data_IF_095556922976
#
_entry.id   IF_095556922976
#
_cell.length_a   1.000
_cell.length_b   1.000
_cell.length_c   1.000
_cell.angle_alpha   90.00
_cell.angle_beta   90.00
_cell.angle_gamma   90.00
#
_symmetry.space_group_name_H-M   'P 1'
#
loop_
_entity.id
_entity.type
_entity.pdbx_description
1 polymer ?
#
# COMPACT_ATOMS: atom_id res chain seq x y z
N UNK A 1 -13.93 -19.21 55.39
CA UNK A 1 -14.58 -19.61 53.80
C UNK A 1 -15.09 -18.28 53.35
N UNK A 2 -15.04 -17.23 52.81
CA UNK A 2 -15.18 -15.83 52.76
C UNK A 2 -16.63 -16.05 51.67
N UNK A 3 -17.49 -15.46 52.44
CA UNK A 3 -18.86 -15.67 51.71
C UNK A 3 -18.99 -14.02 51.10
N UNK A 4 -18.17 -12.77 50.73
CA UNK A 4 -18.63 -12.11 50.13
C UNK A 4 -18.05 -12.14 48.52
N UNK A 5 -17.64 -13.38 48.49
CA UNK A 5 -16.70 -13.75 47.25
C UNK A 5 -17.88 -14.18 46.32
N UNK A 6 -18.63 -14.73 46.66
CA UNK A 6 -19.89 -15.33 46.16
C UNK A 6 -21.30 -14.88 45.50
N UNK A 7 -21.30 -13.72 46.36
CA UNK A 7 -22.03 -12.79 46.08
C UNK A 7 -22.41 -11.15 44.73
N UNK A 8 -21.05 -11.48 44.53
CA UNK A 8 -20.37 -10.75 42.99
C UNK A 8 -21.26 -11.41 41.75
N UNK A 9 -22.04 -10.09 41.01
CA UNK A 9 -22.48 -10.40 40.17
C UNK A 9 -21.59 -10.59 39.01
N UNK A 10 -21.50 -11.83 38.46
CA UNK A 10 -20.26 -12.47 37.67
C UNK A 10 -20.43 -12.00 36.11
N UNK A 11 -18.77 -11.33 35.72
CA UNK A 11 -19.05 -10.91 33.92
C UNK A 11 -18.83 -11.80 33.07
N UNK A 12 -19.01 -11.18 32.00
CA UNK A 12 -19.21 -12.17 31.18
C UNK A 12 -18.29 -13.03 30.10
N UNK A 13 -16.64 -12.89 30.93
CA UNK A 13 -15.78 -12.84 30.11
C UNK A 13 -14.83 -13.92 30.48
N UNK A 14 -14.11 -14.60 29.71
CA UNK A 14 -13.09 -15.63 29.56
C UNK A 14 -11.41 -15.52 30.48
N UNK A 15 -11.03 -15.57 31.39
CA UNK A 15 -9.26 -15.39 31.09
C UNK A 15 -8.84 -15.84 30.48
N UNK A 16 -7.59 -15.11 30.16
CA UNK A 16 -6.25 -15.26 29.09
C UNK A 16 -5.07 -15.85 29.77
N UNK A 17 -4.87 -16.67 29.63
CA UNK A 17 -3.03 -17.23 30.25
C UNK A 17 -2.69 -18.37 29.20
N UNK A 18 -1.34 -17.94 29.08
CA UNK A 18 -0.15 -18.44 28.07
C UNK A 18 -0.76 -19.13 27.09
N UNK A 19 -1.58 -18.90 25.86
CA UNK A 19 -1.75 -19.44 24.41
C UNK A 19 -2.66 -20.74 24.70
N UNK A 20 -3.33 -21.15 26.11
CA UNK A 20 -4.37 -21.74 26.29
C UNK A 20 -5.20 -22.25 27.11
N UNK A 21 -6.10 -22.34 27.28
CA UNK A 21 -7.34 -21.68 27.50
C UNK A 21 -8.08 -23.01 29.32
N UNK A 22 -8.25 -22.61 30.15
CA UNK A 22 -8.38 -23.14 31.59
C UNK A 22 -9.13 -23.10 32.68
N UNK A 23 -10.46 -23.37 33.48
CA UNK A 23 -10.79 -23.72 34.60
C UNK A 23 -11.47 -22.86 35.62
N UNK A 24 -11.62 -22.39 36.64
CA UNK A 24 -12.22 -24.06 37.30
C UNK A 24 -13.76 -23.39 37.90
N UNK A 25 -14.68 -24.46 38.48
CA UNK A 25 -14.95 -25.44 38.96
C UNK A 25 -15.58 -26.26 40.15
N UNK A 26 -16.95 -27.20 40.12
CA UNK A 26 -17.48 -27.99 41.42
C UNK A 26 -18.11 -29.43 40.97
N UNK A 27 -17.93 -30.12 41.10
CA UNK A 27 -16.59 -31.28 41.94
C UNK A 27 -15.79 -31.93 41.30
N UNK A 28 -14.56 -31.90 41.13
CA UNK A 28 -13.42 -32.43 39.98
C UNK A 28 -13.19 -34.27 40.61
N UNK A 29 -13.08 -34.90 39.45
CA UNK A 29 -12.49 -35.89 39.77
C UNK A 29 -11.94 -36.45 38.48
N UNK A 30 -11.00 -36.27 37.88
CA UNK A 30 -9.77 -36.75 37.23
C UNK A 30 -10.22 -38.14 36.18
N UNK A 31 -10.77 -37.97 34.92
CA UNK A 31 -10.11 -38.63 33.61
C UNK A 31 -11.22 -37.87 32.56
N UNK A 32 -10.88 -36.77 32.39
CA UNK A 32 -10.88 -36.24 30.56
C UNK A 32 -10.07 -36.02 29.92
N UNK A 33 -9.81 -36.17 28.74
CA UNK A 33 -9.07 -35.88 27.64
C UNK A 33 -9.02 -34.82 26.75
N UNK A 34 -8.54 -33.97 27.77
CA UNK A 34 -8.34 -32.40 26.91
C UNK A 34 -7.79 -32.50 25.07
N UNK A 35 -7.86 -32.02 24.30
CA UNK A 35 -7.10 -31.88 23.38
C UNK A 35 -5.78 -32.18 23.16
N UNK A 36 -5.53 -32.83 22.71
CA UNK A 36 -3.92 -33.67 22.61
C UNK A 36 -3.30 -32.60 21.58
N UNK A 37 -2.56 -31.72 22.02
CA UNK A 37 -1.26 -30.90 20.84
C UNK A 37 -0.34 -32.51 20.42
N UNK A 38 0.05 -32.47 18.90
CA UNK A 38 1.18 -33.33 18.85
C UNK A 38 1.24 -34.06 17.42
N UNK A 39 2.04 -33.71 16.24
CA UNK A 39 1.91 -33.93 15.14
C UNK A 39 2.60 -35.59 14.68
N UNK A 40 2.28 -35.93 13.73
CA UNK A 40 3.17 -37.11 13.19
C UNK A 40 3.42 -36.55 11.50
N UNK A 41 4.05 -37.12 10.48
CA UNK A 41 4.31 -36.68 9.16
C UNK A 41 4.32 -37.52 8.14
N UNK A 42 3.69 -37.58 7.23
CA UNK A 42 4.11 -37.63 5.97
C UNK A 42 3.93 -37.19 4.77
N UNK A 43 4.13 -36.40 4.31
CA UNK A 43 4.66 -35.95 3.01
C UNK A 43 3.15 -35.33 2.25
N UNK A 44 1.63 -34.86 2.19
CA UNK A 44 0.63 -33.89 1.86
C UNK A 44 0.35 -32.96 2.57
N UNK A 45 -0.57 -32.23 2.04
CA UNK A 45 -1.48 -31.18 2.25
C UNK A 45 -1.26 -30.08 3.45
N UNK A 46 -0.70 -29.43 3.90
CA UNK A 46 -0.60 -28.25 5.35
C UNK A 46 -1.26 -28.11 5.48
N UNK A 47 -1.93 -28.07 6.76
CA UNK A 47 -2.83 -28.24 7.81
C UNK A 47 -2.37 -26.45 8.43
N UNK A 48 -3.61 -25.62 8.52
CA UNK A 48 -3.61 -24.03 8.89
C UNK A 48 -4.15 -24.39 9.94
N UNK A 49 -4.47 -24.60 11.09
CA UNK A 49 -5.02 -24.58 12.25
C UNK A 49 -4.85 -25.95 13.37
N UNK A 50 -5.38 -25.05 14.79
CA UNK A 50 -5.32 -25.60 15.72
C UNK A 50 -6.25 -26.72 15.75
N UNK A 51 -6.41 -27.91 15.75
CA UNK A 51 -7.35 -28.91 15.41
C UNK A 51 -8.24 -28.86 15.88
N UNK A 52 -8.79 -28.07 16.76
CA UNK A 52 -10.35 -27.29 17.32
C UNK A 52 -10.15 -26.06 16.97
N UNK A 53 -10.88 -25.18 16.14
CA UNK A 53 -11.07 -23.67 16.35
C UNK A 53 -11.32 -23.09 17.46
N UNK A 54 -13.13 -23.72 17.88
CA UNK A 54 -13.56 -23.48 18.77
C UNK A 54 -14.20 -24.89 19.69
N UNK A 55 -14.29 -24.59 20.56
CA UNK A 55 -15.06 -25.99 21.51
C UNK A 55 -16.55 -25.73 21.50
N UNK A 56 -17.36 -26.35 21.49
CA UNK A 56 -18.67 -26.05 22.28
C UNK A 56 -18.54 -26.70 23.06
N UNK A 57 -19.32 -26.48 24.41
CA UNK A 57 -19.36 -27.73 25.18
C UNK A 57 -20.69 -26.69 26.43
N UNK A 58 -22.05 -27.43 26.21
CA UNK A 58 -23.05 -27.44 26.90
C UNK A 58 -23.25 -28.83 27.94
N UNK A 59 -23.87 -28.54 29.21
CA UNK A 59 -24.13 -29.65 30.10
C UNK A 59 -24.78 -29.87 30.57
N UNK A 60 -26.06 -29.01 30.16
CA UNK A 60 -27.69 -29.14 30.45
C UNK A 60 -28.36 -29.54 28.85
N UNK A 61 -27.97 -29.53 27.40
CA UNK A 61 -28.21 -29.68 26.39
C UNK A 61 -28.26 -31.42 26.62
N UNK A 62 -29.40 -32.18 25.83
CA UNK A 62 -28.68 -33.51 25.61
C UNK A 62 -28.12 -33.94 24.71
N UNK A 63 -27.55 -35.16 24.19
CA UNK A 63 -26.52 -35.89 23.49
C UNK A 63 -27.70 -35.51 21.67
N UNK A 64 -28.50 -35.39 21.61
CA UNK A 64 -29.78 -35.10 20.33
C UNK A 64 -30.11 -33.65 20.26
N UNK A 65 -30.21 -33.01 22.02
CA UNK A 65 -30.42 -31.88 21.23
C UNK A 65 -29.16 -30.61 20.16
N UNK A 66 -30.17 -29.83 19.75
CA UNK A 66 -29.58 -28.82 18.89
C UNK A 66 -29.29 -27.76 19.36
N UNK A 67 -28.18 -26.86 19.59
CA UNK A 67 -27.67 -25.27 19.43
C UNK A 67 -27.73 -25.08 18.30
N UNK A 68 -27.65 -23.48 18.35
CA UNK A 68 -27.49 -22.17 17.43
C UNK A 68 -26.10 -22.11 17.49
N UNK A 69 -25.52 -22.13 16.62
CA UNK A 69 -23.98 -21.24 16.56
C UNK A 69 -24.26 -20.38 14.78
N UNK A 70 -24.00 -19.43 15.64
CA UNK A 70 -23.15 -17.90 14.66
C UNK A 70 -21.79 -18.10 14.68
N UNK A 71 -21.14 -17.95 13.41
CA UNK A 71 -19.92 -17.69 13.12
C UNK A 71 -19.74 -16.42 12.31
N UNK A 72 -19.28 -15.31 12.35
CA UNK A 72 -19.19 -13.97 11.96
C UNK A 72 -17.72 -13.69 11.50
N UNK A 73 -17.35 -13.11 10.29
CA UNK A 73 -15.84 -12.19 10.64
C UNK A 73 -15.98 -11.35 9.86
N UNK A 74 -15.05 -10.41 9.58
CA UNK A 74 -14.87 -9.17 8.72
C UNK A 74 -14.18 -8.69 7.36
N UNK A 75 -13.20 -9.73 7.14
CA UNK A 75 -11.99 -9.12 6.46
C UNK A 75 -12.11 -10.11 5.61
N UNK A 76 -12.62 -11.51 5.83
CA UNK A 76 -12.49 -12.83 5.44
C UNK A 76 -13.69 -13.81 4.99
N UNK A 77 -13.78 -14.60 4.42
CA UNK A 77 -14.53 -16.00 4.29
C UNK A 77 -14.86 -16.86 5.53
N UNK A 78 -15.59 -17.69 5.96
CA UNK A 78 -15.46 -18.67 6.53
C UNK A 78 -15.97 -19.98 5.91
N UNK A 79 -15.38 -21.43 5.82
CA UNK A 79 -15.57 -22.60 5.20
C UNK A 79 -15.63 -23.84 6.31
N UNK A 80 -16.22 -24.38 6.20
CA UNK A 80 -16.49 -25.91 7.08
C UNK A 80 -16.33 -27.16 6.34
N UNK A 81 -14.86 -27.21 7.26
CA UNK A 81 -14.72 -29.06 6.23
C UNK A 81 -15.43 -30.00 6.50
N UNK A 82 -16.48 -29.79 7.41
CA UNK A 82 -17.40 -31.03 7.54
C UNK A 82 -18.42 -30.22 7.96
N UNK A 83 -19.70 -30.92 7.21
CA UNK A 83 -21.31 -30.30 7.78
C UNK A 83 -21.87 -31.53 7.84
N UNK A 84 -21.68 -32.42 8.18
CA UNK A 84 -22.44 -33.29 8.87
C UNK A 84 -23.17 -33.43 9.85
N UNK A 85 -24.85 -33.32 9.88
CA UNK A 85 -25.49 -33.43 10.86
C UNK A 85 -25.72 -31.60 11.24
N UNK A 86 -25.32 -30.83 10.52
CA UNK A 86 -25.59 -29.41 10.41
C UNK A 86 -26.97 -29.12 9.63
N UNK A 87 -27.61 -28.12 10.08
CA UNK A 87 -28.74 -27.38 9.45
C UNK A 87 -28.66 -26.26 9.43
N UNK A 88 -28.18 -25.58 8.11
CA UNK A 88 -28.27 -24.33 7.65
C UNK A 88 -29.29 -23.09 7.75
N UNK A 89 -29.41 -22.13 9.04
CA UNK A 89 -30.00 -20.84 8.64
C UNK A 89 -29.62 -20.00 7.75
N UNK A 90 -28.62 -19.65 7.86
CA UNK A 90 -27.69 -18.81 7.06
C UNK A 90 -26.40 -19.33 6.02
N UNK A 91 -26.32 -19.01 5.56
CA UNK A 91 -24.59 -19.56 4.52
C UNK A 91 -25.01 -20.59 4.26
N UNK A 92 -24.14 -21.76 3.57
CA UNK A 92 -23.69 -23.13 3.30
C UNK A 92 -22.72 -23.64 4.06
N UNK A 93 -21.82 -22.66 4.53
CA UNK A 93 -20.66 -23.43 4.64
C UNK A 93 -19.28 -23.36 4.29
N UNK A 94 -19.78 -22.82 3.20
CA UNK A 94 -18.47 -22.93 2.61
C UNK A 94 -18.09 -21.07 1.72
N UNK A 95 -17.63 -20.35 1.84
CA UNK A 95 -16.74 -18.83 1.98
C UNK A 95 -17.92 -18.06 2.40
N UNK A 96 -18.62 -18.44 3.71
CA UNK A 96 -19.44 -17.19 4.14
C UNK A 96 -18.62 -16.40 4.91
N UNK A 97 -19.04 -14.90 4.94
CA UNK A 97 -18.80 -13.45 5.76
C UNK A 97 -19.94 -14.21 7.69
N UNK A 98 -20.59 -14.71 6.94
CA UNK A 98 -21.28 -14.43 8.29
C UNK A 98 -22.70 -15.96 8.29
N UNK A 99 -22.22 -16.91 9.13
CA UNK A 99 -22.98 -18.09 8.45
C UNK A 99 -23.81 -18.30 10.17
N UNK A 100 -25.29 -19.02 10.20
CA UNK A 100 -25.64 -19.66 11.33
C UNK A 100 -26.61 -20.84 11.15
N UNK A 101 -25.77 -21.90 12.08
CA UNK A 101 -26.28 -22.98 11.73
C UNK A 101 -26.01 -23.74 12.75
N UNK A 102 -27.79 -24.51 13.02
CA UNK A 102 -27.93 -25.53 14.56
C UNK A 102 -27.45 -27.20 14.10
N UNK A 103 -26.88 -27.64 15.40
CA UNK A 103 -26.61 -28.75 15.23
C UNK A 103 -26.23 -29.24 16.57
N UNK A 104 -26.24 -30.84 16.91
CA UNK A 104 -25.65 -31.56 17.87
C UNK A 104 -24.71 -30.98 18.50
N UNK A 105 -24.12 -30.43 19.49
CA UNK A 105 -22.61 -30.20 20.61
C UNK A 105 -21.71 -31.21 19.76
N UNK A 106 -22.03 -31.96 19.21
CA UNK A 106 -21.30 -33.35 18.73
C UNK A 106 -21.08 -32.78 16.97
N UNK A 107 -21.94 -32.81 16.09
CA UNK A 107 -22.06 -32.29 15.06
C UNK A 107 -21.22 -30.54 14.75
N UNK A 108 -21.35 -29.72 15.91
CA UNK A 108 -20.59 -28.71 15.62
C UNK A 108 -19.67 -28.87 16.18
N UNK A 109 -19.09 -29.49 17.32
CA UNK A 109 -17.56 -29.38 17.35
C UNK A 109 -16.89 -30.46 16.34
N UNK A 110 -17.24 -31.59 15.75
CA UNK A 110 -16.89 -32.08 14.23
C UNK A 110 -16.95 -30.74 13.40
N UNK A 111 -17.48 -29.84 13.08
CA UNK A 111 -17.35 -29.04 11.77
C UNK A 111 -16.55 -27.67 12.21
N UNK A 112 -16.42 -27.42 13.44
CA UNK A 112 -15.12 -26.34 14.07
C UNK A 112 -13.31 -26.96 14.48
N UNK A 113 -13.50 -27.85 13.86
CA UNK A 113 -12.26 -28.99 13.62
C UNK A 113 -11.23 -28.21 13.27
N UNK A 114 -12.05 -28.02 11.55
CA UNK A 114 -11.13 -27.72 10.58
C UNK A 114 -12.25 -26.78 9.68
N UNK A 115 -12.01 -25.39 10.90
CA UNK A 115 -13.24 -23.86 10.08
C UNK A 115 -11.40 -23.21 9.54
N UNK A 116 -12.10 -23.02 8.32
CA UNK A 116 -10.51 -22.48 7.33
C UNK A 116 -11.20 -21.09 6.87
N UNK A 117 -10.55 -20.14 7.30
CA UNK A 117 -10.60 -18.49 7.02
C UNK A 117 -9.64 -18.45 5.89
N UNK A 118 -10.36 -17.22 4.72
CA UNK A 118 -10.10 -16.79 3.42
C UNK A 118 -9.99 -15.55 3.21
N UNK A 119 -8.84 -14.26 3.97
CA UNK A 119 -9.00 -13.13 3.52
C UNK A 119 -9.67 -12.68 2.37
N UNK A 120 -10.45 -11.64 2.48
CA UNK A 120 -10.89 -10.68 1.00
C UNK A 120 -9.83 -10.78 0.18
N UNK A 121 -9.72 -10.14 -0.88
CA UNK A 121 -8.44 -9.94 -1.67
C UNK A 121 -8.48 -8.63 -1.26
N UNK A 122 -6.64 -8.38 -1.16
CA UNK A 122 -6.22 -6.91 -0.39
C UNK A 122 -6.76 -6.40 1.15
N UNK A 123 -7.34 -7.69 1.76
CA UNK A 123 -7.70 -7.36 2.96
C UNK A 123 -6.28 -7.77 4.20
N UNK A 124 -6.10 -7.06 4.72
CA UNK A 124 -4.35 -6.74 5.69
C UNK A 124 -4.80 -7.09 7.19
N UNK A 125 -3.78 -6.46 7.87
CA UNK A 125 -4.12 -6.63 9.50
C UNK A 125 -4.79 -7.42 10.13
N UNK A 126 -5.38 -6.81 11.47
CA UNK A 126 -6.17 -7.87 12.73
C UNK A 126 -7.89 -7.84 11.81
N UNK A 127 -8.30 -9.19 12.03
CA UNK A 127 -9.66 -9.62 11.54
C UNK A 127 -9.94 -10.41 13.34
N UNK A 128 -11.46 -10.47 13.32
CA UNK A 128 -11.76 -11.27 14.34
C UNK A 128 -12.85 -12.35 14.18
N UNK A 129 -12.73 -13.60 13.97
CA UNK A 129 -13.99 -14.24 13.84
C UNK A 129 -14.46 -14.49 15.15
N UNK A 130 -15.76 -14.14 15.33
CA UNK A 130 -16.68 -14.22 16.45
C UNK A 130 -17.25 -15.44 16.32
N UNK A 131 -17.77 -16.24 17.55
CA UNK A 131 -18.60 -17.12 17.22
C UNK A 131 -19.61 -17.28 18.82
N UNK A 132 -20.88 -17.04 18.22
CA UNK A 132 -21.78 -16.85 18.89
C UNK A 132 -22.66 -17.88 19.12
N UNK A 133 -22.47 -18.34 20.24
CA UNK A 133 -23.61 -19.95 20.49
C UNK A 133 -25.08 -19.68 21.69
N UNK A 134 -25.76 -19.83 21.22
CA UNK A 134 -27.12 -19.63 22.06
C UNK A 134 -27.65 -21.19 21.41
N UNK A 135 -28.18 -21.85 23.28
CA UNK A 135 -28.89 -22.70 23.55
C UNK A 135 -30.41 -22.57 22.94
N UNK A 136 -31.33 -23.68 23.07
CA UNK A 136 -32.53 -23.60 22.83
C UNK A 136 -33.51 -24.38 24.00
N UNK A 137 -34.48 -23.32 24.19
CA UNK A 137 -35.10 -23.52 26.07
C UNK A 137 -35.61 -24.91 25.85
N UNK A 138 -35.61 -25.84 27.00
CA UNK A 138 -35.61 -26.82 27.11
C UNK A 138 -37.27 -27.25 27.04
N UNK A 139 -37.79 -27.69 26.02
CA UNK A 139 -38.85 -28.24 25.79
C UNK A 139 -39.72 -29.44 26.87
N UNK A 140 -40.07 -28.91 28.02
CA UNK A 140 -40.46 -29.55 29.01
C UNK A 140 -41.93 -29.60 28.62
N UNK A 141 -42.44 -30.97 28.06
CA UNK A 141 -43.38 -31.59 27.60
C UNK A 141 -43.81 -32.18 29.26
N UNK A 142 -45.14 -32.18 29.28
CA UNK A 142 -45.61 -33.04 30.58
C UNK A 142 -45.16 -34.57 30.60
N UNK A 143 -44.11 -34.85 31.11
CA UNK A 143 -43.34 -36.40 31.34
C UNK A 143 -41.83 -35.79 30.82
N UNK A 144 -41.35 -34.77 29.97
CA UNK A 144 -39.92 -34.74 30.00
C UNK A 144 -38.95 -35.55 30.99
N UNK A 145 -39.37 -36.92 30.59
CA UNK A 145 -38.22 -38.17 31.20
C UNK A 145 -36.61 -37.42 30.86
N UNK A 146 -35.98 -36.96 31.60
CA UNK A 146 -34.78 -36.54 31.02
C UNK A 146 -33.64 -36.17 32.18
N UNK A 147 -32.91 -36.80 32.43
CA UNK A 147 -31.41 -36.13 33.01
C UNK A 147 -31.30 -34.84 34.30
N UNK A 148 -32.16 -35.67 35.82
CA UNK A 148 -31.54 -35.93 36.47
C UNK A 148 -31.76 -37.53 37.34
N UNK A 149 -31.36 -37.95 37.70
CA UNK A 149 -31.42 -39.15 38.84
C UNK A 149 -32.25 -39.07 40.38
N UNK A 150 -32.63 -37.86 40.25
CA UNK A 150 -33.17 -37.24 41.12
C UNK A 150 -34.90 -37.26 41.15
N UNK A 151 -36.26 -37.54 41.37
CA UNK A 151 -37.57 -37.16 41.42
C UNK A 151 -37.56 -36.38 42.90
N UNK A 152 -37.76 -35.44 42.47
CA UNK A 152 -38.89 -34.48 43.84
C UNK A 152 -40.58 -34.03 43.07
N UNK A 153 -41.13 -34.99 43.56
CA UNK A 153 -42.45 -34.59 43.19
C UNK A 153 -43.00 -33.49 42.66
N UNK A 154 -42.22 -32.42 42.34
CA UNK A 154 -42.81 -30.84 42.51
C UNK A 154 -41.83 -30.40 42.35
N UNK A 155 -40.31 -30.96 41.98
CA UNK A 155 -39.17 -29.92 41.15
C UNK A 155 -39.61 -29.45 39.43
N UNK A 156 -40.15 -28.15 39.32
CA UNK A 156 -39.59 -27.45 38.26
C UNK A 156 -38.42 -27.26 37.85
N UNK A 157 -37.47 -28.15 37.84
CA UNK A 157 -35.66 -27.96 37.32
C UNK A 157 -35.91 -27.90 35.66
N UNK A 158 -37.40 -27.55 34.99
CA UNK A 158 -36.56 -27.09 33.64
C UNK A 158 -36.56 -25.44 33.81
N UNK A 159 -35.52 -25.27 32.80
CA UNK A 159 -34.96 -23.64 32.72
C UNK A 159 -36.10 -23.16 32.35
N UNK A 160 -36.15 -21.60 32.86
CA UNK A 160 -37.22 -20.30 32.81
C UNK A 160 -37.66 -20.17 31.57
N UNK A 161 -37.43 -20.77 30.12
CA UNK A 161 -37.47 -20.36 28.79
C UNK A 161 -36.73 -19.71 28.89
N UNK A 162 -35.41 -19.34 28.79
CA UNK A 162 -34.24 -18.27 28.88
C UNK A 162 -33.17 -19.04 27.73
N UNK A 163 -33.16 -18.57 27.27
CA UNK A 163 -32.29 -18.62 25.75
C UNK A 163 -31.01 -17.96 26.73
N UNK A 164 -29.56 -18.99 27.07
CA UNK A 164 -28.41 -18.48 26.98
C UNK A 164 -27.48 -18.56 26.24
N UNK A 165 -26.62 -17.22 25.94
CA UNK A 165 -25.73 -16.88 24.62
C UNK A 165 -24.74 -16.89 25.36
N UNK A 166 -23.72 -17.18 24.87
CA UNK A 166 -22.11 -17.07 25.10
C UNK A 166 -21.22 -16.83 23.64
N UNK A 167 -20.48 -15.74 23.64
CA UNK A 167 -19.65 -15.36 22.43
C UNK A 167 -18.09 -15.74 23.12
N UNK A 168 -17.75 -16.03 21.65
CA UNK A 168 -15.98 -16.52 21.91
C UNK A 168 -15.37 -15.97 20.51
N UNK A 169 -13.99 -15.38 20.91
CA UNK A 169 -13.24 -14.32 20.13
C UNK A 169 -12.04 -15.38 19.65
N UNK A 170 -11.78 -15.52 17.87
CA UNK A 170 -10.59 -16.05 17.58
C UNK A 170 -10.15 -15.06 16.66
N UNK A 171 -9.06 -13.93 17.30
CA UNK A 171 -8.03 -13.35 16.28
C UNK A 171 -7.49 -13.43 15.29
N UNK A 172 -7.29 -13.38 14.00
CA UNK A 172 -6.72 -13.49 12.79
C UNK A 172 -5.56 -12.22 12.43
N UNK A 173 -4.44 -12.56 12.15
CA UNK A 173 -3.46 -11.31 11.60
C UNK A 173 -3.36 -11.72 9.82
N UNK A 174 -3.92 -10.98 9.71
CA UNK A 174 -3.90 -11.40 8.16
C UNK A 174 -2.02 -10.33 7.83
N UNK A 175 -1.23 -11.11 6.96
CA UNK A 175 -0.23 -10.77 6.61
C UNK A 175 -0.80 -10.28 5.36
N UNK A 176 -0.27 -8.67 5.14
CA UNK A 176 -0.13 -8.22 4.04
C UNK A 176 0.88 -8.86 2.84
N UNK A 177 1.23 -8.46 1.79
CA UNK A 177 1.47 -9.04 0.31
C UNK A 177 2.54 -7.69 -0.15
N UNK A 178 3.31 -7.59 -0.13
CA UNK A 178 4.32 -6.41 -1.16
C UNK A 178 3.57 -5.99 -2.60
N UNK A 179 3.16 -5.06 -3.05
CA UNK A 179 2.34 -4.78 -3.93
C UNK A 179 3.71 -3.23 -4.65
N UNK A 180 3.75 -3.27 -6.36
CA UNK A 180 4.64 -2.57 -6.82
C UNK A 180 4.24 -1.39 -6.61
N UNK A 181 5.25 -0.14 -6.40
CA UNK A 181 4.79 1.12 -6.71
C UNK A 181 3.66 1.31 -8.11
N UNK A 182 3.39 2.61 -8.41
CA UNK A 182 2.60 2.79 -9.81
C UNK A 182 2.94 4.19 -10.06
N UNK A 183 3.24 4.37 -11.37
CA UNK A 183 3.66 5.75 -11.85
C UNK A 183 3.18 6.65 -13.19
N UNK A 184 1.96 7.79 -12.15
CA UNK A 184 1.20 8.34 -13.51
C UNK A 184 2.15 8.85 -14.29
N UNK A 185 2.59 9.20 -15.43
CA UNK A 185 3.69 10.07 -16.41
C UNK A 185 2.42 11.07 -17.33
N UNK A 186 2.70 11.86 -18.09
CA UNK A 186 2.02 12.65 -18.74
C UNK A 186 1.43 11.58 -20.02
N UNK A 187 0.14 11.94 -20.56
CA UNK A 187 -0.72 11.07 -21.49
C UNK A 187 -0.39 11.96 -22.78
N UNK A 188 0.51 13.03 -22.97
CA UNK A 188 0.36 13.71 -24.33
C UNK A 188 1.65 14.39 -23.95
N UNK A 189 2.57 14.40 -25.28
CA UNK A 189 4.15 14.67 -25.80
C UNK A 189 4.24 15.96 -24.67
N UNK A 190 5.40 16.39 -24.48
CA UNK A 190 5.82 17.43 -23.44
C UNK A 190 6.68 18.27 -23.88
N UNK A 191 5.58 19.26 -24.74
CA UNK A 191 6.72 20.13 -25.90
C UNK A 191 7.38 21.81 -24.72
N UNK A 192 8.56 21.40 -25.29
CA UNK A 192 9.16 22.27 -24.04
C UNK A 192 10.27 23.41 -25.26
N UNK A 193 10.26 24.50 -24.77
CA UNK A 193 11.00 25.30 -25.55
C UNK A 193 12.72 25.38 -25.42
N UNK A 194 13.54 25.26 -26.63
CA UNK A 194 15.03 24.87 -26.28
C UNK A 194 15.50 26.10 -25.68
N UNK A 195 16.69 25.71 -24.59
CA UNK A 195 17.31 26.77 -23.96
C UNK A 195 16.53 27.42 -22.96
N UNK A 196 15.34 27.37 -22.83
CA UNK A 196 14.76 27.42 -21.58
C UNK A 196 14.19 26.47 -20.59
N UNK A 197 14.52 27.16 -19.43
CA UNK A 197 13.31 26.08 -18.23
C UNK A 197 12.00 25.80 -18.81
N UNK A 198 11.09 24.91 -18.55
CA UNK A 198 9.86 24.54 -18.57
C UNK A 198 9.23 23.58 -17.41
N UNK A 199 8.03 24.23 -17.30
CA UNK A 199 7.86 23.56 -15.76
C UNK A 199 6.63 22.42 -16.23
N UNK A 200 6.83 21.04 -15.68
CA UNK A 200 5.82 19.96 -15.86
C UNK A 200 4.72 20.76 -15.48
N UNK A 201 3.54 20.17 -15.88
CA UNK A 201 2.18 20.39 -15.40
C UNK A 201 2.00 19.85 -13.64
N UNK A 202 1.79 20.33 -13.19
CA UNK A 202 0.75 20.15 -11.67
C UNK A 202 -0.09 18.79 -11.90
N UNK A 203 0.45 17.89 -11.29
CA UNK A 203 0.29 16.27 -11.27
C UNK A 203 0.48 15.85 -11.88
N UNK A 204 0.99 16.18 -13.51
CA UNK A 204 1.60 15.35 -14.39
C UNK A 204 2.24 14.12 -14.42
N UNK A 205 2.94 14.06 -13.21
CA UNK A 205 4.22 12.78 -12.63
C UNK A 205 4.03 12.98 -11.15
N UNK A 206 3.23 11.58 -10.76
CA UNK A 206 2.89 11.08 -9.36
C UNK A 206 3.45 9.86 -9.46
N UNK A 207 4.24 9.94 -8.24
CA UNK A 207 4.14 7.97 -7.57
C UNK A 207 2.81 7.73 -6.71
N UNK A 208 2.47 6.98 -6.81
CA UNK A 208 1.54 5.99 -5.98
C UNK A 208 2.09 4.70 -5.41
N UNK A 209 1.58 3.92 -4.19
CA UNK A 209 1.53 2.65 -4.01
C UNK A 209 0.40 2.68 -2.67
N UNK A 210 0.16 1.35 -3.24
CA UNK A 210 -0.88 1.07 -2.13
C UNK A 210 -0.48 0.50 -0.38
N UNK A 211 0.42 -0.03 -0.22
CA UNK A 211 0.94 -0.68 0.48
C UNK A 211 1.48 0.61 2.11
N UNK A 212 1.45 1.91 1.66
CA UNK A 212 1.78 2.78 1.80
C UNK A 212 1.21 3.33 3.61
N UNK A 213 -0.21 3.26 3.35
CA UNK A 213 -1.00 3.49 4.20
C UNK A 213 -0.92 1.99 5.66
N UNK A 214 -0.71 1.15 5.01
CA UNK A 214 -0.33 0.00 6.20
C UNK A 214 0.81 -0.34 6.78
N UNK A 215 1.62 0.56 6.02
CA UNK A 215 3.06 0.42 6.67
C UNK A 215 3.29 1.73 7.24
N UNK A 216 2.84 3.05 7.87
CA UNK A 216 2.71 3.87 8.25
C UNK A 216 3.14 3.12 10.07
N UNK A 217 4.28 3.97 10.26
CA UNK A 217 4.43 3.28 11.69
C UNK A 217 4.45 4.83 12.54
N UNK A 218 3.72 4.53 13.50
CA UNK A 218 3.20 5.37 14.41
C UNK A 218 4.60 5.35 15.91
N UNK A 219 4.71 6.08 16.12
CA UNK A 219 5.85 6.75 17.63
C UNK A 219 5.22 6.60 18.70
N UNK A 220 6.15 6.56 19.78
CA UNK A 220 5.55 6.84 21.03
C UNK A 220 4.65 7.97 21.49
N UNK A 221 5.13 8.92 20.45
CA UNK A 221 4.42 10.54 20.77
C UNK A 221 3.01 10.32 20.13
N UNK A 222 2.65 9.59 19.32
CA UNK A 222 1.72 9.30 18.22
C UNK A 222 2.04 9.39 16.68
N UNK A 223 2.70 10.36 16.61
CA UNK A 223 3.12 10.80 15.00
C UNK A 223 3.33 9.60 14.23
N UNK A 224 2.94 9.86 13.03
CA UNK A 224 2.91 8.61 12.23
C UNK A 224 4.31 8.97 11.01
N UNK A 225 4.80 8.05 10.81
CA UNK A 225 5.67 8.32 10.24
C UNK A 225 5.57 7.01 8.67
N UNK A 226 5.70 8.02 7.31
CA UNK A 226 5.73 6.93 6.25
C UNK A 226 6.74 6.60 5.85
N UNK A 227 7.08 5.10 5.28
CA UNK A 227 8.32 4.77 4.99
C UNK A 227 8.50 5.56 3.59
N UNK A 228 10.60 5.70 3.45
CA UNK A 228 10.97 6.37 2.58
C UNK A 228 11.18 5.57 1.10
N UNK A 229 10.36 5.33 0.22
CA UNK A 229 11.04 4.90 -0.78
C UNK A 229 11.66 5.41 -1.52
N UNK A 230 12.34 4.92 -3.39
CA UNK A 230 13.24 5.62 -3.90
C UNK A 230 12.97 5.45 -5.19
N UNK A 231 13.46 7.19 -5.77
CA UNK A 231 12.73 7.01 -7.22
C UNK A 231 14.31 7.70 -7.78
N UNK A 232 14.18 7.11 -9.01
CA UNK A 232 15.00 8.03 -9.93
C UNK A 232 14.61 7.99 -10.81
N UNK A 233 14.88 9.27 -11.65
CA UNK A 233 14.50 9.99 -12.84
C UNK A 233 15.68 9.89 -13.84
N UNK A 234 15.73 9.67 -14.85
CA UNK A 234 17.02 10.26 -15.75
C UNK A 234 16.45 10.34 -17.03
N UNK A 235 17.09 11.52 -18.07
CA UNK A 235 17.24 11.65 -19.84
C UNK A 235 18.26 10.85 -20.20
N UNK A 236 17.23 10.48 -21.24
CA UNK A 236 18.27 9.40 -22.30
C UNK A 236 18.96 10.60 -23.61
N UNK A 237 18.80 11.82 -23.33
CA UNK A 237 19.57 12.59 -24.64
C UNK A 237 20.08 13.67 -23.92
N UNK A 238 20.17 13.79 -22.59
CA UNK A 238 20.62 14.72 -21.90
C UNK A 238 20.19 16.20 -21.90
N UNK A 239 19.17 16.61 -22.24
CA UNK A 239 17.99 17.38 -21.22
C UNK A 239 18.75 17.37 -19.49
N UNK A 240 18.18 18.68 -18.69
CA UNK A 240 18.73 18.72 -17.65
C UNK A 240 17.12 18.84 -16.62
N UNK A 241 17.04 18.09 -15.64
CA UNK A 241 16.31 18.32 -14.73
C UNK A 241 16.03 19.25 -13.51
N UNK A 242 15.31 20.05 -12.99
CA UNK A 242 15.30 20.36 -11.56
C UNK A 242 14.24 20.57 -10.79
N UNK A 243 13.97 20.22 -9.81
CA UNK A 243 13.17 19.73 -8.38
C UNK A 243 12.84 21.20 -8.01
N UNK A 244 11.33 21.38 -7.84
CA UNK A 244 11.21 22.81 -7.20
C UNK A 244 11.75 22.55 -5.57
N UNK A 245 11.31 21.73 -5.21
CA UNK A 245 11.32 21.36 -3.56
C UNK A 245 12.31 20.51 -2.98
N UNK A 246 13.26 20.14 -2.18
CA UNK A 246 14.31 19.30 -1.66
C UNK A 246 13.49 18.43 0.23
N UNK A 247 12.61 19.24 0.33
CA UNK A 247 11.95 18.74 1.91
C UNK A 247 11.94 17.63 1.69
N UNK A 248 12.28 16.74 3.13
CA UNK A 248 12.26 16.02 2.89
C UNK A 248 12.63 14.58 2.01
N UNK A 249 13.63 14.83 1.63
CA UNK A 249 14.15 14.18 0.29
C UNK A 249 15.91 13.53 1.08
N UNK A 250 16.23 12.57 0.81
CA UNK A 250 17.98 12.53 0.46
C UNK A 250 18.53 11.92 -1.02
N UNK A 251 19.49 12.75 -1.18
CA UNK A 251 19.62 12.55 -2.68
C UNK A 251 21.01 11.27 -2.67
N UNK A 252 21.12 10.18 -3.60
CA UNK A 252 22.02 9.22 -3.93
C UNK A 252 22.44 9.17 -5.04
N UNK A 253 21.83 10.22 -5.70
CA UNK A 253 22.74 10.66 -7.28
C UNK A 253 22.00 11.52 -7.64
N UNK A 254 22.79 12.86 -7.99
CA UNK A 254 21.99 14.16 -8.51
C UNK A 254 22.43 14.91 -7.32
N UNK A 255 21.84 16.02 -7.53
CA UNK A 255 21.58 16.94 -6.15
C UNK A 255 20.24 17.58 -6.57
N UNK A 256 19.61 17.42 -7.54
CA UNK A 256 18.04 17.72 -7.92
C UNK A 256 17.76 19.03 -8.55
N UNK A 257 18.94 19.87 -9.22
CA UNK A 257 19.47 21.04 -9.96
C UNK A 257 20.48 20.62 -10.74
N UNK A 258 19.69 20.61 -11.95
CA UNK A 258 20.54 20.69 -13.50
C UNK A 258 21.02 19.36 -13.81
N UNK A 259 20.50 18.06 -13.58
CA UNK A 259 20.72 17.36 -13.38
C UNK A 259 20.46 15.91 -14.83
N UNK A 260 21.18 15.28 -15.00
CA UNK A 260 20.92 14.43 -16.44
C UNK A 260 20.14 13.31 -15.61
N UNK A 261 20.62 12.81 -14.28
CA UNK A 261 20.20 11.57 -13.63
C UNK A 261 20.27 12.04 -11.87
N UNK A 262 18.88 11.88 -11.68
CA UNK A 262 19.12 11.74 -10.13
C UNK A 262 18.24 10.78 -9.39
N UNK A 263 18.62 10.36 -8.22
CA UNK A 263 17.97 9.38 -7.47
C UNK A 263 18.06 9.53 -5.87
N UNK A 264 16.62 9.84 -5.67
CA UNK A 264 16.57 10.69 -4.55
C UNK A 264 15.39 9.66 -3.73
N UNK A 265 15.75 9.30 -2.55
CA UNK A 265 14.96 8.61 -1.34
C UNK A 265 13.84 9.77 -0.11
N UNK A 266 13.22 9.62 0.10
CA UNK A 266 11.98 10.13 0.56
C UNK A 266 10.33 9.22 1.06
N UNK A 267 9.61 10.32 1.89
CA UNK A 267 8.88 9.92 1.44
C UNK A 267 7.52 9.85 0.56
N UNK A 268 6.73 8.84 0.08
CA UNK A 268 5.77 9.34 -1.01
C UNK A 268 5.08 10.99 -1.14
N UNK A 269 4.99 11.85 -0.43
CA UNK A 269 4.53 12.66 0.04
C UNK A 269 5.45 13.78 -0.33
N UNK A 270 6.75 13.51 0.55
CA UNK A 270 8.09 14.87 0.01
C UNK A 270 8.17 14.34 -1.69
N UNK A 271 7.85 13.23 -2.21
CA UNK A 271 8.93 12.62 -3.51
C UNK A 271 7.99 13.63 -4.50
N UNK A 272 6.35 13.32 -3.97
CA UNK A 272 5.38 14.20 -5.38
C UNK A 272 5.67 15.45 -4.71
N UNK A 273 5.77 15.94 -3.83
CA UNK A 273 6.13 17.52 -3.56
C UNK A 273 7.07 17.68 -4.37
N UNK A 274 8.33 17.16 -4.77
CA UNK A 274 9.36 17.67 -5.22
C UNK A 274 9.39 17.78 -7.38
N UNK A 275 8.20 16.13 -7.24
CA UNK A 275 8.08 16.14 -8.89
C UNK A 275 6.31 17.26 -9.42
N UNK A 276 6.12 17.74 -8.38
CA UNK A 276 5.02 18.87 -8.94
C UNK A 276 5.56 19.69 -9.06
N UNK A 277 5.81 20.21 -10.13
CA UNK A 277 6.79 21.63 -10.33
C UNK A 277 8.13 21.26 -10.88
N UNK A 278 8.43 19.77 -11.34
CA UNK A 278 9.66 19.19 -12.20
C UNK A 278 10.46 19.98 -13.27
N UNK A 279 10.84 20.38 -13.23
CA UNK A 279 11.23 21.42 -15.06
C UNK A 279 12.18 20.73 -15.37
N UNK A 280 12.44 21.04 -16.80
CA UNK A 280 13.36 20.53 -18.05
C UNK A 280 13.99 21.78 -18.75
N UNK A 281 15.19 21.38 -19.22
CA UNK A 281 15.62 22.19 -19.63
C UNK A 281 16.90 21.81 -20.71
N UNK A 282 16.50 21.39 -22.25
CA UNK A 282 17.50 21.12 -23.32
C UNK A 282 18.32 22.35 -23.71
N UNK A 283 19.63 22.17 -23.56
CA UNK A 283 20.44 22.97 -23.79
C UNK A 283 21.24 23.04 -25.15
N UNK A 284 21.41 23.30 -25.99
CA UNK A 284 21.95 23.12 -27.56
C UNK A 284 23.54 23.67 -27.10
N UNK A 285 24.44 22.10 -28.20
CA UNK A 285 25.94 22.43 -27.57
C UNK A 285 26.24 22.19 -26.24
N UNK A 286 25.62 21.95 -25.36
CA UNK A 286 26.32 21.44 -24.11
C UNK A 286 26.80 19.62 -24.41
N UNK A 287 27.85 19.76 -24.26
CA UNK A 287 29.06 18.35 -24.48
C UNK A 287 28.21 16.95 -23.99
N UNK A 288 27.30 16.71 -23.56
CA UNK A 288 26.46 15.81 -23.35
C UNK A 288 25.00 15.98 -23.54
N UNK A 289 24.58 16.65 -24.31
CA UNK A 289 22.77 17.57 -24.52
C UNK A 289 22.75 17.00 -26.41
N UNK A 290 22.24 15.89 -26.30
CA UNK A 290 21.39 15.85 -27.83
C UNK A 290 20.08 16.11 -28.24
N UNK A 291 19.46 16.24 -26.81
CA UNK A 291 18.23 16.75 -27.06
C UNK A 291 17.63 17.55 -27.81
N UNK A 292 18.70 18.75 -28.29
CA UNK A 292 18.32 19.46 -29.20
C UNK A 292 18.68 19.36 -30.89
N UNK A 293 19.53 18.32 -31.10
CA UNK A 293 19.96 17.61 -32.37
C UNK A 293 18.96 17.13 -33.28
N UNK A 294 18.19 16.09 -32.06
CA UNK A 294 16.73 15.25 -32.35
C UNK A 294 15.59 15.75 -32.16
N UNK A 295 15.71 17.29 -32.11
CA UNK A 295 14.25 17.81 -31.03
C UNK A 295 13.61 16.99 -30.19
N UNK A 296 14.12 16.00 -29.74
CA UNK A 296 13.67 15.19 -28.60
C UNK A 296 14.27 15.06 -27.71
N UNK A 297 13.66 14.36 -26.62
CA UNK A 297 14.28 13.75 -25.37
C UNK A 297 13.19 12.71 -24.56
N UNK A 298 13.88 11.68 -23.96
CA UNK A 298 12.59 10.86 -23.32
C UNK A 298 13.20 11.03 -21.47
N UNK A 299 12.82 10.95 -20.59
CA UNK A 299 12.54 11.24 -19.06
C UNK A 299 12.31 9.62 -18.47
N UNK A 300 12.53 8.82 -18.20
CA UNK A 300 12.74 8.10 -17.69
C UNK A 300 12.40 7.55 -16.21
N UNK A 301 11.64 7.02 -15.66
CA UNK A 301 11.33 7.56 -14.07
C UNK A 301 11.38 5.98 -13.76
N UNK A 302 11.93 5.24 -12.37
CA UNK A 302 11.98 4.58 -11.47
C UNK A 302 11.42 4.71 -10.01
N UNK A 303 10.43 3.60 -9.84
CA UNK A 303 10.45 4.16 -8.02
C UNK A 303 10.21 2.84 -7.52
N UNK A 304 10.87 2.21 -6.40
CA UNK A 304 11.31 1.56 -6.04
C UNK A 304 10.96 1.25 -4.61
N UNK A 305 9.85 0.68 -4.06
CA UNK A 305 8.91 0.59 -2.80
C UNK A 305 10.40 0.24 -1.64
N UNK A 306 11.26 -0.30 -1.99
CA UNK A 306 12.39 -0.61 -0.88
C UNK A 306 11.88 -1.79 -0.24
N UNK A 307 10.83 -2.84 0.13
CA UNK A 307 9.78 -3.60 0.23
C UNK A 307 9.05 -3.52 1.62
N UNK A 308 8.20 -2.25 1.24
CA UNK A 308 7.42 -1.88 2.77
C UNK A 308 6.24 -2.09 2.80
N UNK A 309 5.80 -3.46 1.95
CA UNK A 309 4.83 -4.30 3.22
C UNK A 309 5.27 -5.47 2.84
N UNK A 310 4.51 -6.68 3.78
CA UNK A 310 4.26 -7.71 3.35
C UNK A 310 5.29 -9.12 3.02
N UNK A 311 5.32 -10.05 2.63
CA UNK A 311 5.60 -10.48 1.69
C UNK A 311 6.05 -10.52 0.43
N UNK A 312 7.37 -10.57 0.07
CA UNK A 312 7.38 -10.09 -1.55
C UNK A 312 9.16 -9.41 -1.28
N UNK A 313 9.70 -8.84 -0.52
CA UNK A 313 10.85 -7.83 -0.44
C UNK A 313 10.62 -6.18 -1.42
N UNK A 314 11.49 -5.37 -2.24
CA UNK A 314 11.41 -5.00 -2.80
C UNK A 314 10.85 -5.07 -4.12
N UNK A 315 9.69 -4.26 -4.59
CA UNK A 315 9.29 -4.37 -6.00
C UNK A 315 10.24 -2.85 -6.44
N UNK A 316 9.47 -3.34 -7.63
CA UNK A 316 9.74 -1.87 -8.92
C UNK A 316 8.63 -1.41 -9.74
N UNK A 317 8.49 -0.36 -10.10
CA UNK A 317 7.82 -0.13 -11.60
C UNK A 317 9.04 1.02 -11.93
N UNK A 318 8.83 1.29 -13.40
CA UNK A 318 9.06 2.00 -14.49
C UNK A 318 8.19 2.38 -15.58
N UNK A 319 8.22 3.64 -15.46
CA UNK A 319 7.30 4.82 -16.80
C UNK A 319 8.41 5.41 -17.14
N UNK A 320 8.42 6.24 -18.46
CA UNK A 320 8.98 7.24 -19.42
C UNK A 320 7.57 8.36 -19.95
N UNK A 321 8.02 9.26 -20.56
CA UNK A 321 7.54 10.08 -21.03
C UNK A 321 7.99 10.94 -22.14
N UNK A 322 7.92 11.06 -23.00
CA UNK A 322 8.29 11.55 -24.30
C UNK A 322 8.62 12.93 -23.99
N UNK A 323 9.81 14.17 -24.50
CA UNK A 323 9.79 15.05 -24.51
C UNK A 323 9.95 15.71 -25.88
N UNK A 324 8.93 16.68 -26.56
CA UNK A 324 9.59 17.35 -27.85
C UNK A 324 10.22 18.76 -27.31
N UNK A 325 11.34 18.76 -27.94
CA UNK A 325 11.93 20.19 -27.71
C UNK A 325 12.02 21.30 -29.34
N UNK A 326 11.22 22.02 -29.19
CA UNK A 326 10.92 22.87 -30.67
C UNK A 326 11.78 23.92 -30.17
N UNK A 327 12.08 24.32 -31.16
CA UNK A 327 13.27 26.15 -31.28
C UNK A 327 12.78 27.27 -30.44
N UNK A 328 13.56 28.27 -29.85
CA UNK A 328 13.20 29.31 -29.08
C UNK A 328 13.17 29.68 -30.12
N UNK A 329 11.75 30.93 -29.77
CA UNK A 329 11.68 31.97 -30.92
C UNK A 329 12.91 33.50 -30.91
N UNK A 330 13.82 33.15 -30.52
CA UNK A 330 14.91 34.07 -30.46
C UNK A 330 15.55 34.47 -31.41
N UNK A 331 15.27 33.84 -32.89
CA UNK A 331 15.68 34.04 -34.11
C UNK A 331 15.29 35.40 -34.41
N UNK A 332 15.59 36.67 -33.60
CA UNK A 332 16.27 37.77 -33.79
C UNK A 332 17.67 37.81 -34.73
N UNK A 333 16.75 37.74 -36.10
CA UNK A 333 17.71 37.52 -37.03
C UNK A 333 19.23 38.15 -37.28
N UNK A 334 20.37 37.23 -37.17
CA UNK A 334 22.02 37.01 -37.24
C UNK A 334 21.72 35.91 -38.62
N UNK A 335 20.85 35.85 -39.61
CA UNK A 335 21.46 35.50 -40.81
C UNK A 335 22.09 36.61 -41.90
N UNK A 336 23.42 37.00 -40.72
CA UNK A 336 24.49 37.71 -41.66
C UNK A 336 25.26 36.64 -42.77
N UNK A 337 24.75 36.48 -43.91
CA UNK A 337 25.20 36.28 -45.12
C UNK A 337 26.67 37.32 -45.05
N UNK A 338 27.80 36.76 -44.60
CA UNK A 338 28.79 37.54 -44.73
C UNK A 338 28.94 37.80 -46.11
N UNK A 339 28.65 39.07 -47.20
CA UNK A 339 28.82 40.37 -48.22
C UNK A 339 30.09 40.67 -48.19
N UNK A 340 31.56 40.25 -48.12
CA UNK A 340 32.40 41.36 -48.42
C UNK A 340 32.05 42.07 -49.01
N UNK A 341 31.71 43.13 -48.39
CA UNK A 341 32.08 44.28 -49.65
C UNK A 341 33.22 44.85 -49.80
N UNK A 342 33.83 44.45 -50.87
CA UNK A 342 35.42 45.06 -51.59
C UNK A 342 35.02 46.63 -51.63
N UNK A 343 35.01 47.40 -51.02
CA UNK A 343 35.20 48.84 -51.78
C UNK A 343 36.83 49.13 -52.34
N UNK A 344 36.69 49.43 -54.08
CA UNK A 344 37.33 49.46 -54.46
C UNK A 344 37.88 51.17 -54.41
N UNK A 345 39.61 51.19 -54.45
CA UNK A 345 40.00 52.15 -54.23
C UNK A 345 39.49 53.96 -54.86
N UNK A 346 38.66 54.65 -54.16
CA UNK A 346 38.82 56.34 -54.48
C UNK A 346 37.26 56.50 -54.31
N UNK A 347 36.20 55.40 -53.34
CA UNK A 347 34.96 55.91 -52.93
C UNK A 347 34.70 56.52 -51.45
N UNK A 348 34.26 57.52 -51.20
CA UNK A 348 34.41 58.40 -49.66
C UNK A 348 33.27 57.47 -48.85
N UNK A 349 33.56 56.94 -48.02
CA UNK A 349 31.97 56.42 -46.71
C UNK A 349 30.85 57.72 -45.98
N UNK A 350 30.29 56.94 -46.10
CA UNK A 350 29.28 58.13 -44.95
C UNK A 350 29.77 59.01 -44.13
N UNK A 351 30.34 58.03 -43.24
CA UNK A 351 30.83 58.61 -42.02
C UNK A 351 32.14 59.86 -42.43
N UNK A 352 32.86 59.84 -43.76
CA UNK A 352 33.82 60.80 -44.02
C UNK A 352 33.44 62.00 -44.12
N UNK A 353 32.15 62.72 -43.92
CA UNK A 353 31.71 63.60 -44.53
C UNK A 353 31.88 65.08 -43.30
N UNK A 354 32.02 64.69 -42.33
CA UNK A 354 32.02 65.87 -40.78
C UNK A 354 33.60 65.57 -40.37
N UNK A 355 34.38 64.92 -41.03
CA UNK A 355 35.58 65.01 -40.13
C UNK A 355 37.20 65.89 -40.50
N UNK A 356 36.81 65.60 -42.15
CA UNK A 356 37.76 66.44 -43.30
C UNK A 356 38.87 65.93 -43.32
N UNK A 357 38.99 64.63 -43.53
CA UNK A 357 39.82 63.30 -43.71
C UNK A 357 39.63 63.23 -45.19
N UNK A 358 41.28 63.10 -46.23
CA UNK A 358 41.38 62.77 -47.62
C UNK A 358 41.09 60.68 -47.56
N UNK A 359 41.26 61.02 -49.03
CA UNK A 359 40.71 59.75 -48.81
C UNK A 359 42.07 58.59 -49.34
N UNK A 360 41.53 56.91 -49.26
CA UNK A 360 42.60 56.33 -48.61
C UNK A 360 43.48 56.20 -49.83
N UNK A 361 44.62 55.54 -49.84
CA UNK A 361 45.49 55.14 -51.14
C UNK A 361 44.84 53.71 -51.70
N UNK A 362 44.36 52.94 -50.79
CA UNK A 362 44.73 51.29 -51.33
C UNK A 362 43.27 50.77 -50.62
N UNK A 363 42.63 49.71 -51.29
CA UNK A 363 41.50 48.59 -50.75
C UNK A 363 42.15 48.30 -49.18
N UNK A 364 41.42 48.35 -48.59
CA UNK A 364 41.07 47.59 -47.47
C UNK A 364 39.65 46.48 -47.61
N UNK A 365 40.13 45.22 -46.45
CA UNK A 365 38.67 44.47 -46.15
C UNK A 365 38.24 44.96 -45.21
N UNK A 366 37.52 45.61 -44.71
CA UNK A 366 36.68 45.69 -43.37
C UNK A 366 35.77 44.94 -42.69
N UNK A 367 36.46 43.84 -42.01
CA UNK A 367 35.26 42.78 -40.99
C UNK A 367 34.69 43.79 -39.92
N UNK A 368 33.43 43.84 -39.78
CA UNK A 368 32.65 44.30 -39.10
C UNK A 368 32.51 43.17 -38.18
N UNK A 369 32.93 43.69 -36.50
CA UNK A 369 32.49 42.86 -35.61
C UNK A 369 31.97 43.81 -34.78
N UNK A 370 31.23 43.18 -33.83
CA UNK A 370 29.91 44.36 -33.05
C UNK A 370 30.69 44.77 -31.54
N UNK A 371 30.65 46.04 -31.44
CA UNK A 371 31.13 46.62 -30.37
C UNK A 371 32.06 46.33 -29.27
N UNK A 372 33.40 46.63 -29.50
CA UNK A 372 34.49 46.44 -28.75
C UNK A 372 35.80 47.25 -29.06
N UNK A 373 36.27 48.25 -29.32
CA UNK A 373 37.66 49.07 -29.64
C UNK A 373 38.52 47.99 -29.01
N UNK A 374 39.15 47.29 -29.90
CA UNK A 374 40.68 46.65 -29.61
C UNK A 374 41.44 46.67 -30.78
N UNK A 375 42.49 47.43 -31.18
CA UNK A 375 43.40 47.65 -31.75
C UNK A 375 44.74 46.52 -31.28
N UNK A 376 44.91 45.42 -31.90
CA UNK A 376 46.36 44.90 -31.59
C UNK A 376 47.43 45.02 -32.84
N UNK A 377 48.53 45.30 -32.53
CA UNK A 377 49.60 45.62 -34.08
C UNK A 377 49.74 44.75 -34.66
#
# INVERSE_FOLDING_TARGET
MDIAALDATWPPRFGIYDHSLYYPANVGRLAELGPRGGFAANNDMVLHGVDQAFAVLDKDTPPDGHLTLTLSATKGFLSLNSVDGLTFVTGDGFQDESLVIRGTVSALNMALRDLRYLPHPGATGWDTVQAVVQDSPLECGLNATHLTGVTPRNASSCDDGVRHEVEGDLRIYITAVNDPPTIQVPHEVWTVKANSWTELAQGALVVSDSDMEEAMQQDDHGNFAAPPMTVSLATERGGRLRLHTFEGLAFVEGDGNEDMALTMVGSITSINQALDGLEYRCKPGARAAKCAEESSDRITIQANDNGYSGRGGALSASAFFDVDVVASDDSSGMSESIESEVYPAGTLSWHDVHDGYQALPEERKQTRFGDGDFWDD
#
